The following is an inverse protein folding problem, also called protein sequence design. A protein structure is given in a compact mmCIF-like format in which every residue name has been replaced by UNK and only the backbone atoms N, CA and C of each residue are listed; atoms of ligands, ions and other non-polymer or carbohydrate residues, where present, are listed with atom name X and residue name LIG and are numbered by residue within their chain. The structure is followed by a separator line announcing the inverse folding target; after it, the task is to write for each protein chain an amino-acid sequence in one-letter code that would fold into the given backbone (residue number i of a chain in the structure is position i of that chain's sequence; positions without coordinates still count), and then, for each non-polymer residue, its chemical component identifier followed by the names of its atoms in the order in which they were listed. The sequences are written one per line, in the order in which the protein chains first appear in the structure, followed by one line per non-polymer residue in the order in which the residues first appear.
data_IF_066273719208
#
_entry.id   IF_066273719208
#
_cell.length_a   1.000
_cell.length_b   1.000
_cell.length_c   1.000
_cell.angle_alpha   90.00
_cell.angle_beta   90.00
_cell.angle_gamma   90.00
#
_symmetry.space_group_name_H-M   'P 1'
#
loop_
_entity.id
_entity.type
_entity.pdbx_description
1 polymer ?
#
# COMPACT_ATOMS: atom_id res chain seq x y z
N UNK A 1 -5.52 42.28 -22.56
CA UNK A 1 -5.49 42.83 -21.36
C UNK A 1 -4.05 41.44 -20.72
N UNK A 2 -2.95 41.89 -21.49
CA UNK A 2 -2.13 40.77 -21.40
C UNK A 2 -1.70 40.80 -19.80
N UNK A 3 -1.92 40.04 -18.78
CA UNK A 3 -1.41 40.24 -17.72
C UNK A 3 0.02 39.29 -17.33
N UNK A 4 0.96 40.48 -17.24
CA UNK A 4 2.05 40.67 -16.62
C UNK A 4 2.45 39.68 -15.26
N UNK A 5 2.91 38.67 -15.52
CA UNK A 5 2.85 37.73 -14.22
C UNK A 5 4.25 38.52 -14.06
N UNK A 6 4.09 39.70 -12.87
CA UNK A 6 5.13 39.68 -12.01
C UNK A 6 6.18 38.72 -11.58
N UNK A 7 7.84 38.53 -12.44
CA UNK A 7 8.80 37.55 -12.52
C UNK A 7 9.20 38.48 -10.93
N UNK A 8 9.56 37.87 -9.88
CA UNK A 8 9.87 38.41 -8.91
C UNK A 8 11.59 38.19 -9.18
N UNK A 9 11.96 39.22 -9.31
CA UNK A 9 13.30 39.35 -8.91
C UNK A 9 14.85 38.66 -7.94
N UNK A 10 15.19 37.65 -8.27
CA UNK A 10 15.67 36.85 -7.43
C UNK A 10 17.57 37.11 -7.69
N UNK A 11 18.08 37.01 -5.99
CA UNK A 11 19.61 37.07 -5.63
C UNK A 11 20.12 36.07 -5.38
N UNK A 12 21.26 35.44 -5.73
CA UNK A 12 22.13 34.66 -5.44
C UNK A 12 22.60 34.55 -3.97
N UNK A 13 22.60 33.66 -3.10
CA UNK A 13 23.17 33.68 -1.75
C UNK A 13 24.14 32.78 -1.48
N UNK A 14 25.05 33.40 -1.04
CA UNK A 14 26.23 32.10 -0.88
C UNK A 14 26.25 32.15 1.27
N UNK A 15 26.30 30.85 2.04
CA UNK A 15 26.12 30.62 3.44
C UNK A 15 27.51 29.86 3.46
N UNK A 16 28.08 30.63 4.53
CA UNK A 16 28.96 29.41 5.50
C UNK A 16 28.61 29.86 6.73
N UNK A 17 28.35 28.77 7.29
CA UNK A 17 28.21 28.92 9.08
C UNK A 17 29.21 27.85 9.73
N UNK A 18 29.10 27.65 11.17
CA UNK A 18 29.25 26.81 12.04
C UNK A 18 28.21 25.49 12.52
N UNK A 19 28.66 24.32 12.06
CA UNK A 19 27.81 22.99 12.51
C UNK A 19 26.89 23.15 13.94
N UNK A 20 27.42 23.84 14.72
CA UNK A 20 26.68 23.35 15.52
C UNK A 20 25.60 24.37 16.09
N UNK A 21 25.63 25.73 15.06
CA UNK A 21 24.61 26.44 14.97
C UNK A 21 23.23 26.16 13.52
N UNK A 22 24.30 25.17 12.88
CA UNK A 22 23.38 24.40 11.74
C UNK A 22 21.69 24.39 12.03
N UNK A 23 21.36 23.55 13.07
CA UNK A 23 19.91 23.25 12.86
C UNK A 23 19.46 24.11 13.12
N UNK A 24 19.08 25.34 14.86
CA UNK A 24 18.41 25.97 15.01
C UNK A 24 18.25 26.73 13.77
N UNK A 25 19.30 27.40 13.00
CA UNK A 25 19.21 28.14 11.75
C UNK A 25 18.46 27.71 10.92
N UNK A 26 18.49 26.72 10.38
CA UNK A 26 17.67 25.82 9.30
C UNK A 26 15.91 25.87 10.00
N UNK A 27 15.96 25.73 11.09
CA UNK A 27 14.75 26.13 11.94
C UNK A 27 14.18 27.38 11.52
N UNK A 28 14.66 28.69 11.61
CA UNK A 28 14.43 29.66 11.19
C UNK A 28 14.26 30.39 10.12
N UNK A 29 15.46 30.03 9.35
CA UNK A 29 15.12 30.01 7.21
C UNK A 29 14.15 29.63 7.05
N UNK A 30 13.69 28.02 7.57
CA UNK A 30 12.19 27.42 6.72
C UNK A 30 11.06 28.22 7.55
N UNK A 31 11.34 29.05 8.25
CA UNK A 31 10.30 29.63 8.99
C UNK A 31 10.23 31.05 8.23
N UNK A 32 11.00 31.46 7.34
CA UNK A 32 10.71 32.78 6.85
C UNK A 32 10.25 32.33 5.45
N UNK A 33 10.53 31.14 4.99
CA UNK A 33 10.22 30.20 3.61
C UNK A 33 10.39 31.23 2.65
N UNK A 34 11.76 31.48 2.09
CA UNK A 34 11.92 32.93 1.16
C UNK A 34 13.35 32.08 0.80
N UNK A 35 13.81 31.47 0.80
CA UNK A 35 14.92 30.64 0.70
C UNK A 35 15.22 29.41 -0.07
N UNK A 36 15.54 29.64 -1.58
CA UNK A 36 15.91 27.78 -1.79
C UNK A 36 17.21 27.90 -1.86
N UNK A 37 17.41 26.57 -1.93
CA UNK A 37 18.57 25.61 -1.38
C UNK A 37 19.17 24.86 -2.64
N UNK A 38 19.65 25.23 -3.45
CA UNK A 38 20.40 24.86 -4.38
C UNK A 38 20.96 23.21 -3.87
N UNK A 39 20.75 21.96 -4.98
CA UNK A 39 21.43 20.52 -4.36
C UNK A 39 23.03 20.72 -5.08
N UNK A 40 24.02 20.20 -4.63
CA UNK A 40 25.11 20.69 -4.71
C UNK A 40 25.93 18.99 -5.28
N UNK A 41 24.84 18.40 -6.18
CA UNK A 41 25.37 17.01 -6.93
C UNK A 41 26.20 17.23 -7.81
N UNK A 42 26.72 18.64 -8.24
CA UNK A 42 27.92 18.34 -8.74
C UNK A 42 29.04 19.05 -8.55
N UNK A 43 29.21 19.52 -7.57
CA UNK A 43 30.35 20.31 -6.90
C UNK A 43 31.56 19.02 -6.16
N UNK A 44 31.02 18.06 -5.52
CA UNK A 44 32.09 16.97 -4.61
C UNK A 44 32.90 15.96 -6.27
N UNK A 45 32.42 16.30 -7.29
CA UNK A 45 33.46 15.61 -8.06
C UNK A 45 35.12 16.14 -8.48
N UNK A 46 35.18 17.25 -7.78
CA UNK A 46 36.83 17.19 -8.06
C UNK A 46 37.55 16.72 -6.75
N UNK A 47 37.83 16.14 -6.41
CA UNK A 47 38.29 15.30 -5.03
C UNK A 47 39.61 15.45 -4.76
N UNK A 48 40.22 16.32 -5.92
CA UNK A 48 42.11 15.94 -5.89
C UNK A 48 41.93 17.57 -4.56
N UNK A 49 41.81 18.45 -4.68
CA UNK A 49 41.97 20.11 -3.73
C UNK A 49 40.63 20.07 -2.50
N UNK A 50 40.21 19.72 -2.70
CA UNK A 50 39.21 19.34 -0.68
C UNK A 50 38.62 18.02 0.15
N UNK A 51 39.59 17.61 -0.22
CA UNK A 51 39.78 16.10 0.79
C UNK A 51 38.47 16.01 1.77
N UNK A 52 38.79 17.02 2.66
CA UNK A 52 37.75 17.76 4.17
C UNK A 52 36.48 17.56 3.77
N UNK A 53 36.01 17.79 2.24
CA UNK A 53 34.45 18.44 2.35
C UNK A 53 33.69 17.03 1.59
N UNK A 54 32.85 17.12 2.51
CA UNK A 54 31.89 15.90 2.25
C UNK A 54 30.43 16.11 2.89
N UNK A 55 29.76 15.06 1.98
CA UNK A 55 27.86 15.25 1.93
C UNK A 55 28.15 14.91 3.12
N UNK A 56 26.89 15.24 4.13
CA UNK A 56 26.04 14.89 5.37
C UNK A 56 24.93 13.83 4.95
N UNK A 57 25.85 12.53 4.95
CA UNK A 57 24.41 11.37 4.67
C UNK A 57 23.38 11.41 5.73
N UNK A 58 22.58 11.84 5.08
CA UNK A 58 21.36 11.70 5.48
C UNK A 58 19.86 10.34 5.05
N UNK A 59 20.32 9.78 4.17
CA UNK A 59 20.00 9.03 3.99
C UNK A 59 19.00 8.12 4.28
N UNK A 60 19.41 7.13 5.33
CA UNK A 60 18.67 6.49 6.62
C UNK A 60 17.78 7.19 7.02
N UNK A 61 17.85 9.06 7.49
CA UNK A 61 16.76 9.51 8.25
C UNK A 61 15.93 9.65 7.36
N UNK A 62 16.23 9.76 6.22
CA UNK A 62 14.95 10.37 5.23
C UNK A 62 14.02 9.48 4.80
N UNK A 63 14.63 8.00 4.30
CA UNK A 63 13.75 6.89 4.21
C UNK A 63 13.16 6.48 5.20
N UNK A 64 13.87 6.35 6.41
CA UNK A 64 12.82 6.26 7.91
C UNK A 64 11.88 7.65 7.77
N UNK A 65 11.94 8.75 8.27
CA UNK A 65 10.79 9.66 7.64
C UNK A 65 9.43 9.26 6.37
N UNK A 66 9.98 9.14 5.31
CA UNK A 66 9.22 8.59 3.89
C UNK A 66 8.68 7.47 4.57
N UNK A 67 9.29 6.25 5.34
CA UNK A 67 8.44 5.24 5.61
C UNK A 67 7.22 5.39 6.66
N UNK A 68 7.87 6.50 7.87
CA UNK A 68 6.82 7.14 8.46
C UNK A 68 5.87 7.78 7.99
N UNK A 69 5.90 8.33 7.11
CA UNK A 69 4.98 9.07 6.24
C UNK A 69 3.76 8.67 5.75
N UNK A 70 3.90 7.22 4.47
CA UNK A 70 3.87 6.26 3.99
C UNK A 70 2.48 5.32 5.40
N UNK A 71 3.29 5.52 6.07
CA UNK A 71 2.34 4.65 6.93
C UNK A 71 1.19 5.64 7.80
N UNK A 72 1.72 6.88 7.89
CA UNK A 72 0.37 7.67 8.46
C UNK A 72 -0.24 7.82 7.44
N UNK A 73 -0.15 7.77 5.99
CA UNK A 73 -1.16 8.11 5.02
C UNK A 73 -1.79 7.24 4.37
N UNK A 74 -0.89 6.02 5.42
CA UNK A 74 -2.02 4.57 5.09
C UNK A 74 -3.31 4.63 6.06
N UNK A 75 -3.28 5.24 7.10
CA UNK A 75 -3.92 5.63 8.26
C UNK A 75 -5.13 6.55 7.98
N UNK A 76 -4.25 7.70 6.99
CA UNK A 76 -5.59 8.61 7.06
C UNK A 76 -6.58 8.14 5.83
N UNK A 77 -5.66 7.45 4.72
CA UNK A 77 -6.90 6.84 3.60
C UNK A 77 -7.20 5.90 4.37
N UNK A 78 -7.66 5.03 5.09
CA UNK A 78 -8.55 3.80 5.90
C UNK A 78 -8.82 4.51 6.57
N UNK A 79 -9.35 5.89 7.23
CA UNK A 79 -10.11 6.54 8.14
C UNK A 79 -10.91 7.23 6.81
N UNK A 80 -10.03 7.95 6.07
CA UNK A 80 -10.98 9.10 5.44
C UNK A 80 -11.96 7.77 4.38
N UNK A 81 -12.02 6.76 3.73
CA UNK A 81 -12.71 5.38 3.57
C UNK A 81 -14.04 5.90 4.29
N UNK A 82 -13.87 5.69 5.33
CA UNK A 82 -15.29 5.12 6.65
C UNK A 82 -15.58 5.98 7.19
N UNK A 83 -14.87 7.51 6.52
CA UNK A 83 -15.74 8.72 7.58
C UNK A 83 -16.76 8.82 7.17
N UNK A 84 -18.14 8.56 8.09
CA UNK A 84 -19.51 9.36 7.25
C UNK A 84 -19.37 10.96 7.50
N UNK A 85 -18.50 11.46 8.27
CA UNK A 85 -18.88 12.84 8.70
C UNK A 85 -18.75 13.83 7.12
N UNK A 86 -19.67 15.02 7.20
CA UNK A 86 -19.83 15.78 6.43
C UNK A 86 -18.26 16.38 5.73
N UNK A 87 -17.48 16.03 4.81
CA UNK A 87 -16.34 16.40 4.10
C UNK A 87 -17.09 17.87 3.28
N UNK A 88 -16.37 19.14 3.94
CA UNK A 88 -16.12 20.41 3.28
C UNK A 88 -15.91 20.02 1.84
N UNK A 89 -16.56 21.04 1.02
CA UNK A 89 -16.46 21.02 -0.71
C UNK A 89 -15.36 21.83 -0.96
N UNK A 90 -14.83 22.84 0.25
CA UNK A 90 -13.47 23.17 -0.13
C UNK A 90 -12.80 23.30 1.31
N UNK A 91 -11.47 22.68 1.25
CA UNK A 91 -10.26 22.64 1.94
C UNK A 91 -10.03 23.92 2.09
N UNK A 92 -9.84 24.61 3.31
CA UNK A 92 -9.53 26.04 3.34
C UNK A 92 -8.24 25.78 3.95
N UNK A 93 -6.64 25.55 4.00
CA UNK A 93 -6.03 25.70 4.68
C UNK A 93 -5.93 26.17 6.23
N UNK A 94 -6.10 26.20 7.82
CA UNK A 94 -6.00 26.90 8.58
C UNK A 94 -4.20 27.02 8.95
N UNK A 95 -4.35 28.31 9.34
CA UNK A 95 -3.07 29.22 9.63
C UNK A 95 -3.17 28.81 11.08
N UNK A 96 -2.00 27.99 11.93
CA UNK A 96 -2.12 27.47 13.10
C UNK A 96 -0.99 28.32 13.79
N UNK A 97 -0.91 28.79 14.98
CA UNK A 97 0.76 29.39 15.50
C UNK A 97 1.77 28.06 15.89
N UNK A 98 2.88 28.27 15.50
CA UNK A 98 3.76 27.00 16.07
C UNK A 98 3.47 27.10 17.32
N UNK A 99 3.97 27.12 18.06
CA UNK A 99 4.05 27.18 19.63
C UNK A 99 2.33 26.13 19.71
N UNK A 100 1.55 26.67 19.54
CA UNK A 100 0.03 25.97 19.69
C UNK A 100 0.64 24.12 18.96
N UNK A 101 0.98 24.25 17.97
CA UNK A 101 0.79 23.02 16.84
C UNK A 101 2.13 22.61 17.75
N UNK A 102 3.28 22.63 18.33
CA UNK A 102 4.35 22.07 18.76
C UNK A 102 3.66 21.33 20.06
N UNK A 103 2.81 22.47 21.04
CA UNK A 103 2.50 21.97 22.41
C UNK A 103 1.65 20.89 22.05
N UNK A 104 0.35 21.12 21.07
CA UNK A 104 -0.39 19.85 21.09
C UNK A 104 0.19 19.05 20.04
N UNK A 105 0.86 18.79 19.69
CA UNK A 105 1.87 17.49 18.67
C UNK A 105 2.63 16.86 19.93
N UNK A 106 2.96 17.67 21.50
CA UNK A 106 4.21 16.94 21.99
C UNK A 106 2.68 16.14 23.42
N UNK A 107 1.58 16.57 23.19
CA UNK A 107 0.52 16.43 24.34
C UNK A 107 0.20 15.25 23.86
N UNK A 108 -0.23 15.70 21.98
CA UNK A 108 -1.02 14.37 21.67
C UNK A 108 -0.28 12.92 21.33
N UNK A 109 1.16 13.14 21.14
CA UNK A 109 1.89 12.66 20.43
C UNK A 109 1.61 10.82 20.27
N UNK A 110 1.47 10.15 21.80
CA UNK A 110 1.69 9.15 21.84
C UNK A 110 0.23 8.22 21.44
N UNK A 111 -0.90 8.75 22.08
CA UNK A 111 -2.19 8.57 21.60
C UNK A 111 -2.22 8.73 20.06
N UNK A 112 -1.66 9.67 19.54
CA UNK A 112 -1.86 9.99 17.82
C UNK A 112 -0.78 8.38 17.31
N UNK A 113 0.31 7.92 17.59
CA UNK A 113 0.72 6.94 16.84
C UNK A 113 -0.15 5.84 17.57
N UNK A 114 -0.55 5.56 18.81
CA UNK A 114 -1.48 4.13 18.81
C UNK A 114 -2.67 4.34 17.68
N UNK A 115 -3.57 5.97 17.89
CA UNK A 115 -4.08 5.89 16.19
C UNK A 115 -3.82 5.42 15.42
N UNK A 116 -3.09 5.53 14.81
CA UNK A 116 -2.33 5.46 13.40
C UNK A 116 -2.16 3.78 13.65
N UNK A 117 -1.44 3.19 14.39
CA UNK A 117 -1.05 1.56 14.50
C UNK A 117 -2.54 1.07 14.23
N UNK A 118 -3.26 1.47 15.19
CA UNK A 118 -5.02 0.74 15.18
C UNK A 118 -5.44 1.04 13.87
N UNK A 119 -5.02 2.01 13.19
CA UNK A 119 -6.06 2.03 11.91
C UNK A 119 -5.45 1.26 10.65
N UNK A 120 -3.73 1.18 10.48
CA UNK A 120 -2.74 0.35 9.75
C UNK A 120 -3.07 -0.81 10.26
N UNK A 121 -3.66 -1.37 11.28
CA UNK A 121 -3.80 -3.05 11.79
C UNK A 121 -5.19 -3.09 10.57
N UNK A 122 -6.25 -2.62 11.59
CA UNK A 122 -8.02 -2.49 10.80
C UNK A 122 -8.34 -2.43 9.62
N UNK A 123 -7.22 -1.64 8.72
CA UNK A 123 -6.82 -1.53 7.01
C UNK A 123 -6.21 -3.24 6.85
N UNK A 124 -5.47 -3.85 7.19
CA UNK A 124 -4.74 -4.57 7.37
C UNK A 124 -5.47 -5.92 7.21
N UNK A 125 -6.43 -6.07 8.87
CA UNK A 125 -7.14 -7.46 8.87
C UNK A 125 -8.46 -7.39 7.72
N UNK A 126 -9.06 -5.87 7.58
CA UNK A 126 -10.25 -6.07 6.31
C UNK A 126 -9.42 -6.59 5.11
N UNK A 127 -8.27 -5.69 4.66
CA UNK A 127 -7.42 -6.51 3.42
C UNK A 127 -7.91 -8.00 3.43
N UNK A 128 -6.85 -8.73 4.25
CA UNK A 128 -6.90 -9.93 4.59
C UNK A 128 -8.05 -10.91 5.04
N UNK A 129 -8.84 -10.05 5.60
CA UNK A 129 -10.10 -10.89 5.70
C UNK A 129 -11.25 -10.86 3.80
N UNK A 130 -10.82 -9.66 2.92
CA UNK A 130 -11.43 -9.60 1.73
C UNK A 130 -11.04 -10.65 1.09
N UNK A 131 -9.56 -10.92 0.88
CA UNK A 131 -8.93 -11.97 -0.15
C UNK A 131 -9.20 -13.21 0.30
N UNK A 132 -9.48 -13.77 1.51
CA UNK A 132 -10.05 -15.33 2.44
C UNK A 132 -11.16 -15.16 1.68
N UNK A 133 -12.05 -13.93 1.80
CA UNK A 133 -13.60 -14.93 1.40
C UNK A 133 -13.64 -14.99 -0.22
N UNK A 134 -12.66 -13.69 -0.74
CA UNK A 134 -12.52 -14.33 -2.68
C UNK A 134 -11.96 -15.68 -2.60
N UNK A 135 -11.04 -16.71 -1.86
CA UNK A 135 -10.66 -17.49 -1.87
C UNK A 135 -11.46 -18.50 -1.54
N UNK A 136 -11.91 -18.32 -0.18
CA UNK A 136 -13.57 -19.36 -0.20
C UNK A 136 -14.36 -19.10 -1.05
N UNK A 137 -14.93 -18.53 -1.88
CA UNK A 137 -16.38 -18.26 -3.09
C UNK A 137 -15.20 -18.52 -4.64
N UNK A 138 -14.45 -18.56 -4.23
CA UNK A 138 -13.53 -19.69 -5.54
C UNK A 138 -13.82 -21.37 -5.64
N UNK A 139 -13.81 -21.94 -4.01
CA UNK A 139 -13.74 -22.86 -3.51
C UNK A 139 -14.93 -23.54 -3.66
N UNK A 140 -16.03 -22.54 -3.19
CA UNK A 140 -17.20 -22.54 -3.34
C UNK A 140 -17.84 -22.86 -4.58
N UNK A 141 -17.45 -22.17 -5.91
CA UNK A 141 -17.41 -22.40 -6.87
C UNK A 141 -17.36 -23.49 -7.24
N UNK A 142 -15.71 -23.94 -6.94
CA UNK A 142 -15.55 -25.25 -8.00
C UNK A 142 -16.48 -26.72 -7.26
N UNK A 143 -17.01 -26.56 -6.07
CA UNK A 143 -17.53 -27.38 -5.60
C UNK A 143 -18.91 -27.34 -5.62
N UNK A 144 -19.81 -26.66 -5.91
CA UNK A 144 -20.90 -25.92 -6.26
C UNK A 144 -21.62 -27.42 -7.43
N UNK A 145 -20.78 -27.52 -8.28
CA UNK A 145 -21.65 -28.39 -9.33
C UNK A 145 -21.86 -30.03 -8.73
N UNK A 146 -21.25 -30.02 -7.46
CA UNK A 146 -20.60 -31.72 -6.89
C UNK A 146 -21.37 -31.71 -5.97
N UNK A 147 -22.72 -30.65 -5.50
CA UNK A 147 -23.51 -30.03 -4.12
C UNK A 147 -24.07 -31.96 -3.76
N UNK A 148 -24.22 -32.25 -4.67
CA UNK A 148 -25.57 -33.57 -4.49
C UNK A 148 -24.74 -34.49 -4.65
N UNK A 149 -23.18 -34.75 -4.44
CA UNK A 149 -22.39 -36.09 -3.89
C UNK A 149 -22.18 -35.58 -2.40
N UNK A 150 -23.04 -36.72 -1.89
CA UNK A 150 -23.12 -37.85 -0.88
C UNK A 150 -22.01 -38.80 -0.37
N UNK A 151 -20.88 -38.55 -1.02
CA UNK A 151 -19.60 -39.10 -0.98
C UNK A 151 -18.26 -38.23 -0.24
N UNK A 152 -17.61 -38.42 1.13
CA UNK A 152 -16.73 -37.42 1.36
C UNK A 152 -15.71 -37.51 0.43
N UNK A 153 -15.18 -36.64 -0.29
CA UNK A 153 -13.95 -35.69 -0.50
C UNK A 153 -12.87 -36.42 -0.34
N UNK A 154 -12.16 -37.45 0.81
CA UNK A 154 -11.29 -37.73 1.52
C UNK A 154 -11.72 -39.43 0.62
N UNK A 155 -12.81 -40.01 0.46
CA UNK A 155 -12.99 -41.39 -0.10
C UNK A 155 -13.14 -41.69 -1.53
N UNK A 156 -11.58 -41.13 -2.09
CA UNK A 156 -11.39 -41.69 -3.36
C UNK A 156 -11.22 -42.88 -4.11
N UNK A 157 -10.51 -43.82 -2.87
CA UNK A 157 -10.80 -45.68 -3.11
C UNK A 157 -11.07 -46.13 -1.68
N UNK A 158 -11.39 -46.94 -1.83
CA UNK A 158 -11.58 -48.12 -0.96
C UNK A 158 -10.50 -49.69 -1.40
N UNK A 159 -10.41 -50.54 -0.65
CA UNK A 159 -9.70 -51.32 -0.97
C UNK A 159 -9.87 -52.21 -2.06
N UNK A 160 -10.96 -52.13 -2.72
CA UNK A 160 -11.50 -52.49 -4.24
C UNK A 160 -12.42 -51.76 -5.32
N UNK A 161 -12.61 -50.83 -4.51
CA UNK A 161 -13.13 -49.80 -5.42
C UNK A 161 -12.60 -48.59 -5.54
N UNK A 162 -12.78 -47.87 -6.63
CA UNK A 162 -12.01 -46.86 -6.80
C UNK A 162 -13.46 -45.49 -7.25
N UNK A 163 -13.46 -44.28 -7.16
CA UNK A 163 -14.25 -43.39 -7.25
C UNK A 163 -13.58 -42.43 -8.05
N UNK A 164 -14.42 -42.18 -9.58
CA UNK A 164 -13.82 -41.59 -10.24
C UNK A 164 -15.15 -40.37 -10.87
N UNK A 165 -14.47 -38.74 -10.62
CA UNK A 165 -15.28 -37.81 -10.56
C UNK A 165 -14.73 -37.18 -12.29
N UNK A 166 -15.79 -36.80 -13.04
CA UNK A 166 -15.01 -35.88 -13.60
C UNK A 166 -16.55 -35.24 -14.50
N UNK A 167 -15.84 -34.41 -16.04
CA UNK A 167 -16.76 -33.92 -16.39
C UNK A 167 -16.51 -34.06 -18.18
N UNK A 168 -18.06 -34.36 -18.58
CA UNK A 168 -17.97 -34.68 -20.08
C UNK A 168 -18.65 -33.51 -21.07
N UNK A 169 -18.15 -33.12 -22.09
CA UNK A 169 -18.61 -32.70 -23.27
C UNK A 169 -20.32 -32.22 -23.22
N UNK A 170 -20.82 -30.83 -23.04
CA UNK A 170 -22.39 -30.49 -22.41
C UNK A 170 -22.88 -31.32 -23.46
N UNK A 171 -22.68 -31.66 -24.93
CA UNK A 171 -23.14 -31.78 -26.08
C UNK A 171 -23.38 -33.40 -26.18
N UNK A 172 -22.91 -34.23 -25.13
CA UNK A 172 -22.70 -35.28 -24.69
C UNK A 172 -24.05 -35.95 -24.36
N UNK A 173 -24.80 -36.66 -24.94
CA UNK A 173 -25.77 -37.49 -24.60
C UNK A 173 -26.07 -38.58 -23.22
N UNK A 174 -26.05 -37.70 -22.06
CA UNK A 174 -25.36 -38.75 -20.77
C UNK A 174 -26.31 -40.24 -21.02
N UNK A 175 -27.36 -40.92 -22.00
CA UNK A 175 -28.21 -42.28 -21.37
C UNK A 175 -27.13 -42.77 -22.10
N UNK A 176 -26.51 -42.27 -23.55
CA UNK A 176 -25.51 -42.85 -24.62
C UNK A 176 -24.27 -43.29 -23.58
N UNK A 177 -23.92 -42.68 -23.00
CA UNK A 177 -22.35 -42.97 -22.34
C UNK A 177 -22.83 -44.01 -21.40
N UNK A 178 -23.80 -43.61 -20.47
CA UNK A 178 -24.39 -44.46 -19.21
C UNK A 178 -24.38 -45.96 -20.23
N UNK A 179 -24.99 -46.37 -21.14
CA UNK A 179 -25.58 -47.01 -21.73
C UNK A 179 -24.06 -47.54 -22.28
N UNK A 180 -23.05 -47.51 -22.62
CA UNK A 180 -21.64 -47.59 -23.82
C UNK A 180 -20.72 -47.90 -22.45
N UNK A 181 -20.91 -46.92 -21.36
CA UNK A 181 -19.73 -47.72 -20.26
C UNK A 181 -20.28 -49.01 -19.61
N UNK A 182 -21.43 -49.02 -19.30
CA UNK A 182 -22.42 -50.49 -18.57
C UNK A 182 -21.99 -51.84 -19.48
N UNK A 183 -21.66 -51.41 -20.86
CA UNK A 183 -21.32 -52.24 -22.01
C UNK A 183 -20.26 -52.52 -21.32
N UNK A 184 -19.44 -52.16 -21.25
CA UNK A 184 -17.65 -52.15 -21.03
C UNK A 184 -17.70 -52.49 -19.92
N UNK A 185 -18.34 -52.46 -18.84
CA UNK A 185 -17.93 -52.34 -17.58
C UNK A 185 -19.18 -52.54 -16.75
N UNK A 186 -19.93 -54.03 -17.04
CA UNK A 186 -21.23 -54.19 -16.13
C UNK A 186 -21.67 -53.88 -14.47
N UNK A 187 -20.33 -53.53 -13.94
CA UNK A 187 -20.16 -53.64 -12.64
C UNK A 187 -20.46 -51.82 -12.01
N UNK A 188 -19.90 -51.04 -13.12
CA UNK A 188 -19.83 -49.81 -12.79
C UNK A 188 -21.21 -49.01 -12.39
N UNK A 189 -20.87 -48.40 -10.94
CA UNK A 189 -22.06 -47.53 -11.11
C UNK A 189 -21.83 -46.07 -11.69
N UNK A 190 -23.07 -45.46 -12.07
CA UNK A 190 -22.72 -44.16 -12.95
C UNK A 190 -23.69 -42.92 -12.59
N UNK A 191 -23.60 -42.25 -11.61
CA UNK A 191 -24.40 -41.13 -11.77
C UNK A 191 -24.18 -39.87 -11.98
N UNK A 192 -24.92 -39.33 -12.43
CA UNK A 192 -25.34 -38.00 -13.18
C UNK A 192 -25.11 -36.84 -12.11
N UNK A 193 -24.32 -35.92 -11.83
CA UNK A 193 -24.60 -34.80 -10.79
C UNK A 193 -24.95 -33.86 -11.41
N UNK A 194 -25.86 -32.60 -11.55
CA UNK A 194 -25.72 -31.69 -11.64
C UNK A 194 -25.96 -31.69 -13.33
N UNK A 195 -26.70 -30.90 -14.17
CA UNK A 195 -26.71 -30.49 -14.99
C UNK A 195 -26.61 -29.05 -15.47
N UNK A 196 -25.67 -28.61 -14.94
CA UNK A 196 -25.37 -27.23 -15.55
C UNK A 196 -24.41 -26.89 -16.91
N UNK A 197 -23.69 -25.60 -16.95
CA UNK A 197 -23.26 -26.07 -18.36
C UNK A 197 -22.17 -27.05 -19.03
N UNK A 198 -21.46 -27.95 -17.89
CA UNK A 198 -21.31 -28.78 -18.40
C UNK A 198 -21.99 -30.59 -17.48
N UNK A 199 -22.03 -31.49 -17.80
CA UNK A 199 -22.16 -32.37 -17.29
C UNK A 199 -21.34 -33.36 -16.41
N UNK A 200 -21.81 -33.25 -15.37
CA UNK A 200 -20.53 -33.88 -14.24
C UNK A 200 -21.24 -35.25 -14.00
N UNK A 201 -19.85 -36.12 -13.94
CA UNK A 201 -20.54 -37.99 -14.06
C UNK A 201 -19.75 -38.32 -12.59
N UNK A 202 -20.46 -39.22 -11.57
CA UNK A 202 -19.56 -39.57 -10.47
C UNK A 202 -19.56 -41.44 -11.44
N UNK A 203 -18.26 -42.04 -11.40
CA UNK A 203 -17.70 -43.06 -11.42
C UNK A 203 -17.74 -44.37 -10.26
N UNK A 204 -18.64 -45.49 -10.25
CA UNK A 204 -17.67 -46.61 -9.28
C UNK A 204 -17.35 -47.18 -9.74
N UNK A 205 -15.76 -47.83 -9.96
CA UNK A 205 -15.51 -49.05 -10.71
C UNK A 205 -14.59 -49.98 -9.62
N UNK A 206 -14.51 -51.24 -9.97
CA UNK A 206 -13.45 -51.65 -9.67
C UNK A 206 -12.09 -51.18 -9.60
N UNK A 207 -10.63 -51.35 -8.67
CA UNK A 207 -9.67 -50.65 -9.16
C UNK A 207 -8.94 -51.22 -10.30
N UNK A 208 -9.13 -52.55 -10.18
CA UNK A 208 -8.04 -53.19 -11.75
C UNK A 208 -9.28 -53.24 -13.04
N UNK A 209 -10.26 -52.24 -12.74
CA UNK A 209 -11.19 -51.91 -13.87
C UNK A 209 -11.15 -50.89 -14.58
N UNK A 210 -10.50 -49.65 -13.84
CA UNK A 210 -10.00 -48.13 -13.75
C UNK A 210 -9.26 -47.92 -14.94
N UNK A 211 -9.01 -48.53 -15.85
CA UNK A 211 -8.21 -48.01 -17.32
C UNK A 211 -9.15 -48.18 -18.17
N UNK A 212 -9.73 -49.58 -17.74
CA UNK A 212 -11.29 -49.81 -19.11
C UNK A 212 -12.27 -48.70 -18.91
N UNK A 213 -12.10 -47.79 -17.60
CA UNK A 213 -13.02 -47.22 -17.37
C UNK A 213 -12.59 -45.51 -18.34
N UNK A 214 -11.51 -45.43 -18.04
CA UNK A 214 -10.97 -44.35 -18.72
C UNK A 214 -10.71 -44.45 -20.24
N UNK A 215 -11.06 -45.78 -20.87
CA UNK A 215 -11.03 -46.16 -22.72
C UNK A 215 -12.29 -45.84 -23.27
N UNK A 216 -13.20 -46.57 -22.23
CA UNK A 216 -15.13 -45.96 -22.41
C UNK A 216 -15.53 -44.72 -22.75
N UNK A 217 -14.74 -43.94 -21.54
CA UNK A 217 -14.89 -42.49 -21.45
C UNK A 217 -14.29 -41.68 -22.04
N UNK A 218 -13.37 -41.70 -23.04
CA UNK A 218 -12.68 -41.45 -24.27
C UNK A 218 -13.23 -41.20 -25.16
N UNK A 219 -14.22 -41.52 -25.87
CA UNK A 219 -14.50 -40.99 -26.89
C UNK A 219 -15.30 -39.73 -26.20
N UNK A 220 -16.14 -39.20 -25.59
CA UNK A 220 -16.80 -38.76 -25.19
C UNK A 220 -15.92 -37.00 -24.49
N UNK A 221 -14.67 -37.14 -24.93
CA UNK A 221 -14.16 -36.23 -24.09
C UNK A 221 -13.95 -35.71 -22.30
N UNK A 222 -14.17 -36.98 -21.77
CA UNK A 222 -13.91 -36.94 -20.51
C UNK A 222 -12.91 -36.17 -19.35
N UNK A 223 -13.15 -35.18 -18.80
CA UNK A 223 -11.81 -34.87 -17.79
C UNK A 223 -12.20 -34.82 -16.62
N UNK A 224 -11.24 -35.66 -15.82
CA UNK A 224 -10.77 -36.12 -14.78
C UNK A 224 -10.88 -34.86 -13.58
N UNK A 225 -11.82 -34.48 -12.73
CA UNK A 225 -11.61 -33.95 -11.63
C UNK A 225 -11.40 -34.47 -10.35
N UNK A 226 -10.72 -33.88 -9.59
CA UNK A 226 -10.43 -33.62 -8.01
C UNK A 226 -9.91 -32.67 -7.25
N UNK A 227 -11.20 -32.65 -6.00
CA UNK A 227 -12.05 -32.37 -5.73
C UNK A 227 -11.18 -31.45 -4.25
N UNK A 228 -9.94 -32.25 -4.35
CA UNK A 228 -8.88 -32.16 -3.03
C UNK A 228 -9.23 -33.18 -1.81
N UNK A 229 -7.95 -33.08 -0.94
CA UNK A 229 -8.03 -33.43 0.00
C UNK A 229 -9.27 -33.06 1.34
N UNK A 230 -9.51 -32.55 1.45
CA UNK A 230 -10.43 -31.99 2.07
C UNK A 230 -11.19 -32.97 3.10
N UNK A 231 -11.84 -32.73 4.27
CA UNK A 231 -12.67 -33.90 4.91
C UNK A 231 -14.00 -33.45 4.99
N UNK A 232 -14.84 -34.51 4.15
CA UNK A 232 -16.63 -34.20 4.62
C UNK A 232 -16.75 -34.34 2.69
N UNK A 233 -18.49 -34.06 2.82
CA UNK A 233 -18.92 -34.25 1.58
C UNK A 233 -18.91 -32.58 1.04
N UNK A 234 -19.20 -32.59 -0.35
CA UNK A 234 -19.30 -30.93 -0.56
C UNK A 234 -20.34 -30.07 -0.59
N UNK A 235 -21.65 -30.83 -0.21
CA UNK A 235 -22.70 -30.02 0.83
C UNK A 235 -22.23 -29.16 1.99
N UNK A 236 -21.40 -30.11 2.73
CA UNK A 236 -20.85 -29.91 4.10
C UNK A 236 -19.99 -28.82 4.58
N UNK A 237 -18.98 -29.08 3.11
CA UNK A 237 -17.79 -27.96 2.85
C UNK A 237 -18.63 -26.70 2.54
N UNK A 238 -19.29 -26.45 1.61
CA UNK A 238 -19.67 -25.60 1.31
C UNK A 238 -20.61 -24.55 2.38
N UNK A 239 -21.05 -25.73 3.17
CA UNK A 239 -22.29 -25.10 3.91
C UNK A 239 -20.61 -24.32 5.56
N UNK A 240 -19.69 -24.79 5.33
CA UNK A 240 -18.96 -24.29 6.67
C UNK A 240 -18.15 -23.13 5.68
N UNK A 241 -17.34 -23.25 4.65
CA UNK A 241 -16.98 -21.73 4.07
C UNK A 241 -18.14 -21.29 4.07
N UNK A 242 -19.73 -20.80 3.89
CA UNK A 242 -20.60 -19.68 3.87
C UNK A 242 -20.44 -18.98 5.21
N UNK A 243 -20.25 -20.38 6.16
CA UNK A 243 -20.68 -19.49 7.85
C UNK A 243 -19.02 -18.97 8.03
N UNK A 244 -17.83 -19.80 7.31
CA UNK A 244 -16.52 -18.64 7.46
C UNK A 244 -16.71 -17.45 6.62
N UNK A 245 -17.12 -16.91 5.87
CA UNK A 245 -17.68 -15.43 4.74
C UNK A 245 -18.04 -15.25 6.01
N UNK A 246 -19.61 -15.41 5.90
CA UNK A 246 -20.51 -14.60 7.23
C UNK A 246 -19.84 -14.22 8.09
N UNK A 247 -18.97 -15.06 8.84
CA UNK A 247 -18.11 -14.09 10.23
C UNK A 247 -16.87 -13.38 9.57
N UNK A 248 -16.07 -13.28 8.46
CA UNK A 248 -15.28 -12.76 7.50
C UNK A 248 -15.99 -11.66 7.51
N UNK A 249 -17.07 -11.56 7.00
CA UNK A 249 -17.97 -9.91 6.67
C UNK A 249 -18.18 -9.36 8.46
N UNK A 250 -18.58 -10.10 9.58
CA UNK A 250 -19.22 -9.58 10.32
C UNK A 250 -17.83 -9.14 11.19
N UNK A 251 -16.10 -9.58 10.91
CA UNK A 251 -15.01 -9.31 11.39
C UNK A 251 -14.82 -7.60 10.64
N UNK A 252 -15.27 -7.45 9.40
CA UNK A 252 -14.94 -6.61 8.52
C UNK A 252 -15.46 -5.16 8.69
N UNK A 253 -17.47 -5.49 9.39
CA UNK A 253 -17.85 -4.59 9.64
C UNK A 253 -17.22 -4.38 11.07
N UNK A 254 -17.05 -5.21 11.93
CA UNK A 254 -16.33 -4.16 12.91
C UNK A 254 -15.10 -3.34 12.99
N UNK A 255 -14.28 -3.57 11.79
CA UNK A 255 -13.04 -3.23 11.52
C UNK A 255 -13.47 -1.75 10.65
N UNK A 256 -13.94 -1.69 10.13
CA UNK A 256 -14.92 -0.63 9.57
C UNK A 256 -15.38 0.29 10.56
N UNK A 257 -16.00 -0.63 11.54
CA UNK A 257 -16.61 0.62 12.69
C UNK A 257 -15.52 1.33 13.18
N UNK A 258 -14.31 0.79 13.42
CA UNK A 258 -13.24 0.67 14.53
C UNK A 258 -12.45 1.97 14.02
N UNK A 259 -12.23 1.92 12.69
CA UNK A 259 -11.84 3.28 11.85
C UNK A 259 -12.86 4.54 11.13
N UNK A 260 -14.06 4.19 11.38
CA UNK A 260 -14.95 5.25 11.37
C UNK A 260 -14.53 6.06 12.76
N UNK A 261 -14.78 5.25 14.08
CA UNK A 261 -14.41 5.79 15.32
C UNK A 261 -13.23 6.88 15.24
N UNK A 262 -12.10 6.25 14.70
CA UNK A 262 -11.09 7.31 14.74
C UNK A 262 -10.97 8.65 13.80
N UNK A 263 -12.24 8.88 13.49
CA UNK A 263 -12.20 10.08 12.29
C UNK A 263 -12.28 11.51 13.62
N UNK A 264 -12.48 10.92 14.64
CA UNK A 264 -12.27 12.01 15.51
C UNK A 264 -10.70 12.58 15.92
N UNK A 265 -10.06 11.33 16.00
CA UNK A 265 -8.65 11.90 15.97
C UNK A 265 -7.54 11.96 14.13
N UNK A 266 -8.63 12.19 13.32
CA UNK A 266 -8.17 12.70 12.23
C UNK A 266 -7.51 13.75 12.02
N UNK A 267 -7.34 14.89 12.57
CA UNK A 267 -6.59 16.17 12.54
C UNK A 267 -5.77 16.17 13.19
N UNK A 268 -5.56 15.50 14.42
CA UNK A 268 -3.92 14.83 15.37
C UNK A 268 -3.31 14.13 14.34
N UNK A 269 -3.88 13.03 13.64
CA UNK A 269 -2.75 12.07 12.13
C UNK A 269 -2.47 12.96 10.95
N UNK A 270 -3.44 14.16 11.07
CA UNK A 270 -3.12 14.87 9.73
C UNK A 270 -1.76 16.15 10.48
N UNK A 271 -1.75 16.55 11.77
CA UNK A 271 -0.29 17.47 12.32
C UNK A 271 0.67 16.40 12.42
N UNK A 272 0.79 15.31 12.47
CA UNK A 272 1.44 13.91 12.89
C UNK A 272 2.64 14.06 11.74
N UNK A 273 1.16 14.16 9.72
CA UNK A 273 1.65 14.19 8.65
C UNK A 273 2.62 15.53 8.44
N UNK A 274 1.80 15.90 8.69
CA UNK A 274 2.64 17.63 8.77
C UNK A 274 3.77 17.85 9.49
N UNK A 275 4.11 17.69 11.01
CA UNK A 275 5.13 17.51 11.35
C UNK A 275 6.32 16.51 10.40
N UNK A 276 5.90 15.43 10.24
CA UNK A 276 6.95 14.24 9.36
C UNK A 276 7.56 14.66 8.33
N UNK A 277 6.34 15.42 7.55
CA UNK A 277 6.87 16.26 5.91
C UNK A 277 8.18 17.51 6.20
N UNK A 278 7.31 18.07 7.18
CA UNK A 278 8.44 19.40 7.62
C UNK A 278 9.93 18.65 8.11
N UNK A 279 10.20 17.43 8.92
CA UNK A 279 10.92 16.64 9.50
C UNK A 279 11.84 16.07 8.32
N UNK A 280 11.33 15.34 7.42
CA UNK A 280 11.42 14.88 6.03
C UNK A 280 12.06 16.22 4.85
N UNK A 281 11.55 17.10 5.06
CA UNK A 281 12.33 18.22 4.34
C UNK A 281 13.40 19.27 4.55
N UNK A 282 13.51 19.22 6.21
CA UNK A 282 14.87 19.86 6.70
C UNK A 282 15.81 18.49 6.79
N UNK A 283 15.80 16.77 6.84
CA UNK A 283 16.44 16.21 6.65
C UNK A 283 17.19 16.18 5.08
N UNK A 284 16.65 16.25 4.05
CA UNK A 284 16.58 16.63 2.60
C UNK A 284 17.45 17.55 2.52
N UNK A 285 17.16 18.85 3.41
CA UNK A 285 18.19 20.41 2.58
C UNK A 285 19.49 20.14 3.40
N UNK A 286 19.57 18.97 4.59
CA UNK A 286 20.78 19.12 4.84
C UNK A 286 21.87 18.20 4.45
N UNK A 287 20.91 17.37 3.46
CA UNK A 287 21.54 16.62 2.91
C UNK A 287 22.13 17.22 1.76
N UNK A 288 21.94 18.24 0.77
CA UNK A 288 22.21 19.18 0.02
C UNK A 288 22.91 20.00 0.42
N UNK A 289 23.31 19.81 1.76
CA UNK A 289 24.26 20.67 2.07
C UNK A 289 25.94 20.53 2.09
N UNK A 290 26.58 20.93 1.53
CA UNK A 290 28.08 20.93 1.62
C UNK A 290 28.76 20.99 3.16
N UNK A 291 29.76 19.79 3.93
CA UNK A 291 30.01 20.14 5.19
C UNK A 291 31.51 19.64 5.36
N UNK A 292 32.04 20.54 6.31
CA UNK A 292 33.44 19.76 7.45
C UNK A 292 33.23 18.97 8.44
N UNK A 293 34.42 18.92 9.24
CA UNK A 293 33.97 18.70 10.74
C UNK A 293 33.51 19.57 11.76
N UNK A 294 33.87 20.92 10.91
CA UNK A 294 33.13 22.31 11.69
C UNK A 294 32.20 23.34 11.10
N UNK A 295 32.01 23.40 9.62
CA UNK A 295 31.15 24.42 8.90
C UNK A 295 30.41 23.79 8.08
N UNK A 296 29.60 24.21 7.44
CA UNK A 296 28.52 24.09 6.72
C UNK A 296 28.59 25.10 5.08
N UNK A 297 28.20 24.62 4.15
CA UNK A 297 28.27 25.49 3.32
C UNK A 297 26.88 25.33 1.75
N UNK A 298 26.45 26.17 1.99
CA UNK A 298 25.60 26.25 0.93
C UNK A 298 25.47 27.47 -0.09
N UNK A 299 24.65 27.11 -1.30
CA UNK A 299 24.14 28.59 -1.77
C UNK A 299 22.79 28.27 -2.61
N UNK A 300 22.40 29.49 -3.01
CA UNK A 300 20.67 28.98 -3.23
C UNK A 300 20.03 30.46 -3.25
N UNK A 301 18.95 30.34 -3.97
CA UNK A 301 18.24 31.43 -4.10
C UNK A 301 17.03 32.17 -3.06
N UNK A 302 16.97 34.06 -3.75
CA UNK A 302 15.91 34.18 -2.30
C UNK A 302 15.67 35.42 -3.52
N UNK A 303 14.19 35.79 -3.24
CA UNK A 303 13.44 36.83 -3.33
C UNK A 303 14.31 38.57 -3.10
N UNK A 304 14.94 39.10 -4.04
CA UNK A 304 15.27 40.93 -3.45
C UNK A 304 14.62 41.27 -2.58
N UNK A 305 12.88 41.28 -2.48
CA UNK A 305 12.50 41.96 -1.19
C UNK A 305 12.93 41.10 -0.40
N UNK A 306 13.19 39.75 0.07
CA UNK A 306 13.52 39.24 1.12
C UNK A 306 14.92 39.29 2.05
N UNK A 307 15.51 40.25 0.84
CA UNK A 307 17.07 40.45 1.55
C UNK A 307 17.32 40.76 3.20
N UNK A 308 16.80 41.77 3.22
CA UNK A 308 17.11 42.56 4.88
C UNK A 308 16.41 41.54 5.85
N UNK A 309 15.13 40.70 5.40
CA UNK A 309 15.35 39.27 6.79
C UNK A 309 15.86 38.49 6.19
N UNK A 310 16.73 38.02 5.52
CA UNK A 310 17.70 36.68 5.16
C UNK A 310 18.99 37.51 6.34
N UNK A 311 19.48 38.59 5.68
CA UNK A 311 20.59 39.46 6.28
C UNK A 311 20.07 39.32 7.65
N UNK A 312 19.36 39.85 8.12
CA UNK A 312 19.08 39.97 9.86
C UNK A 312 19.14 38.71 10.73
N UNK A 313 19.12 37.62 9.88
CA UNK A 313 18.96 35.75 10.60
C UNK A 313 20.52 35.56 10.32
N UNK A 314 21.26 35.89 9.17
CA UNK A 314 22.61 35.95 9.06
C UNK A 314 23.47 36.03 9.95
N UNK A 315 22.91 37.40 10.15
CA UNK A 315 23.97 38.11 11.39
C UNK A 315 23.59 37.78 12.80
N UNK A 316 22.65 37.62 13.32
CA UNK A 316 22.11 36.93 14.37
C UNK A 316 22.97 35.16 14.63
N UNK A 317 23.36 35.14 13.73
CA UNK A 317 24.36 33.92 13.53
C UNK A 317 25.59 33.87 13.71
N UNK A 318 26.25 35.14 13.08
CA UNK A 318 27.39 35.49 12.96
C UNK A 318 28.23 35.08 11.72
N UNK A 319 27.22 33.87 10.57
CA UNK A 319 27.90 33.84 9.33
C UNK A 319 28.04 34.44 8.25
N UNK A 320 29.27 33.94 7.87
CA UNK A 320 29.58 33.98 6.62
C UNK A 320 28.89 34.58 5.52
N UNK A 321 28.42 35.46 4.80
CA UNK A 321 27.32 35.33 3.72
C UNK A 321 27.73 36.50 2.56
N UNK A 322 27.66 35.99 1.19
CA UNK A 322 27.69 36.63 0.09
C UNK A 322 26.04 37.02 -0.83
N UNK A 323 25.77 38.26 -1.03
CA UNK A 323 24.77 38.04 -2.20
C UNK A 323 24.90 38.94 -3.13
N UNK A 324 24.56 38.04 -4.10
CA UNK A 324 24.59 38.78 -5.82
C UNK A 324 23.72 38.78 -6.39
N UNK A 325 23.74 39.00 -7.72
CA UNK A 325 22.64 39.60 -8.72
C UNK A 325 23.37 38.34 -9.22
N UNK A 326 22.27 37.51 -10.41
CA UNK A 326 22.16 36.44 -11.39
C UNK A 326 22.98 36.53 -12.18
N UNK A 327 23.81 35.93 -12.88
CA UNK A 327 25.15 36.11 -14.07
C UNK A 327 23.71 35.98 -14.81
N UNK A 328 24.31 37.03 -16.11
CA UNK A 328 22.77 37.10 -17.26
C UNK A 328 22.56 35.15 -17.89
N UNK A 329 23.56 34.25 -17.93
CA UNK A 329 23.38 33.24 -18.49
C UNK A 329 23.09 32.14 -17.33
N UNK A 330 22.94 32.74 -16.32
CA UNK A 330 22.28 31.58 -15.25
C UNK A 330 20.85 31.43 -15.11
N UNK A 331 20.57 30.38 -14.77
CA UNK A 331 18.91 29.76 -14.92
C UNK A 331 18.30 30.04 -13.41
N UNK A 332 17.44 30.97 -13.61
CA UNK A 332 17.08 31.55 -12.19
C UNK A 332 15.49 30.60 -11.82
N UNK A 333 15.29 30.46 -10.61
CA UNK A 333 14.20 30.07 -10.20
C UNK A 333 13.15 31.38 -10.55
N UNK A 334 11.98 30.40 -10.93
CA UNK A 334 10.73 31.59 -11.40
C UNK A 334 10.14 31.21 -10.10
N UNK A 335 9.91 32.38 -8.95
CA UNK A 335 8.97 32.24 -7.92
C UNK A 335 7.58 32.83 -8.53
N UNK A 336 6.46 32.07 -8.37
CA UNK A 336 4.85 32.43 -8.96
C UNK A 336 4.10 33.18 -7.68
#
# INVERSE_FOLDING_TARGET
MWVLMAVTDMQKLTVIGLNSSRTPFLHELMRLGVVEINSQEGVVNDEEWMPDIFRTSNSADVSRLEADIARVSVALDAINRYDTGKKPLIHTRKEIKRNVFVDHMNATKTATEMNVDHAVESNKKIADARTEINRLRTVIQGLQPWETLDVPMEMTETAHACLVLGTVNAKTNGAQLQTDVLAALPSAVINEIGADKQQNFSFICWKDEKDQLYEALRPYGFVSVTLGETKGTPAELIQSYEEQITALEQEIQEEEQKLAALSVAKQDIEYLYDSLCMRRDRAKVVGDMLSTETVFYFDGWMPKWSREKVENLLKKYEFYYNIEEPDPDEEVPILL
#
